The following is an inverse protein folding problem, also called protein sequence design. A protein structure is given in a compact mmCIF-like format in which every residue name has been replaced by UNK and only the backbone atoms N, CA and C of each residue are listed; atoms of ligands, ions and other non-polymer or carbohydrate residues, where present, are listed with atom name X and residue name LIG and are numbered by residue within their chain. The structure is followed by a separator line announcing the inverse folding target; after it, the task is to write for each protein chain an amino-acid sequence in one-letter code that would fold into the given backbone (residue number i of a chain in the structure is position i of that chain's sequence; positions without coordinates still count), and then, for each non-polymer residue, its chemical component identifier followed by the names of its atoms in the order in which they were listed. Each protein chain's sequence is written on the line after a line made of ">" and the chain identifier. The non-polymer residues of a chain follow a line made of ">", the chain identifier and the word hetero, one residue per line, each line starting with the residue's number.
data_IF_216301173811
#
_entry.id   IF_216301173811
#
_cell.length_a   1.000
_cell.length_b   1.000
_cell.length_c   1.000
_cell.angle_alpha   90.00
_cell.angle_beta   90.00
_cell.angle_gamma   90.00
#
_symmetry.space_group_name_H-M   'P 1'
#
loop_
_entity.id
_entity.type
_entity.pdbx_description
1 polymer ?
#
# COMPACT_ATOMS: atom_id res chain seq x y z
N UNK A 1 -15.29 41.04 30.31
CA UNK A 1 -15.69 41.09 28.99
C UNK A 1 -16.17 42.47 28.56
N UNK A 2 -15.46 42.76 27.41
CA UNK A 2 -15.24 43.87 26.91
C UNK A 2 -16.59 44.17 26.48
N UNK A 3 -17.37 45.15 26.44
CA UNK A 3 -18.86 46.11 25.50
C UNK A 3 -18.17 45.91 24.71
N UNK A 4 -19.13 45.49 23.32
CA UNK A 4 -18.71 45.87 21.93
C UNK A 4 -18.93 47.19 21.55
N UNK A 5 -17.94 47.68 21.18
CA UNK A 5 -17.93 49.10 20.88
C UNK A 5 -18.78 49.68 19.91
N UNK A 6 -19.63 48.97 19.08
CA UNK A 6 -20.47 49.03 18.38
C UNK A 6 -21.25 47.84 18.06
N UNK A 7 -22.86 47.35 18.53
CA UNK A 7 -23.52 46.57 18.30
C UNK A 7 -24.21 46.56 16.82
N UNK A 8 -24.15 46.75 15.63
CA UNK A 8 -25.41 47.42 15.05
C UNK A 8 -26.04 45.70 14.73
N UNK A 9 -26.95 46.56 13.62
CA UNK A 9 -28.04 45.01 13.66
C UNK A 9 -26.97 44.26 12.36
N UNK A 10 -26.17 44.73 11.42
CA UNK A 10 -25.61 44.36 10.39
C UNK A 10 -24.46 43.68 10.97
N UNK A 11 -24.13 44.09 11.80
CA UNK A 11 -22.77 42.97 12.74
C UNK A 11 -23.67 41.87 13.01
N UNK A 12 -24.55 42.08 13.74
CA UNK A 12 -25.42 40.80 13.99
C UNK A 12 -25.85 39.69 12.72
N UNK A 13 -26.37 40.72 11.73
CA UNK A 13 -26.54 39.37 10.45
C UNK A 13 -25.75 38.65 10.28
N UNK A 14 -24.10 39.60 9.91
CA UNK A 14 -22.86 38.88 9.34
C UNK A 14 -22.21 37.57 10.40
N UNK A 15 -22.90 38.13 11.71
CA UNK A 15 -21.83 37.31 12.87
C UNK A 15 -22.97 35.72 12.79
N UNK A 16 -24.33 35.95 12.55
CA UNK A 16 -25.13 34.93 12.54
C UNK A 16 -24.81 34.34 11.39
N UNK A 17 -24.56 35.01 9.88
CA UNK A 17 -24.57 34.48 8.23
C UNK A 17 -23.04 33.90 8.74
N UNK A 18 -21.96 33.58 8.96
CA UNK A 18 -21.11 33.15 9.58
C UNK A 18 -21.23 31.84 10.49
N UNK A 19 -22.03 32.39 11.52
CA UNK A 19 -22.07 30.99 12.33
C UNK A 19 -22.84 30.29 11.48
N UNK A 20 -23.48 30.57 10.56
CA UNK A 20 -24.43 29.33 9.41
C UNK A 20 -23.74 28.88 8.56
N UNK A 21 -22.76 29.47 8.30
CA UNK A 21 -21.48 28.92 7.10
C UNK A 21 -20.66 28.11 7.70
N UNK A 22 -20.22 28.38 9.15
CA UNK A 22 -19.31 27.69 9.68
C UNK A 22 -20.13 25.92 10.55
N UNK A 23 -21.01 26.04 10.80
CA UNK A 23 -22.11 24.79 11.22
C UNK A 23 -21.95 24.20 9.45
N UNK A 24 -23.01 24.60 8.59
CA UNK A 24 -22.98 24.03 7.28
C UNK A 24 -21.67 23.47 6.65
N UNK A 25 -20.53 24.33 7.03
CA UNK A 25 -18.42 23.74 6.87
C UNK A 25 -18.99 22.41 7.40
N UNK A 26 -18.59 22.35 9.13
CA UNK A 26 -18.45 21.71 10.06
C UNK A 26 -19.51 20.34 9.45
N UNK A 27 -21.09 20.37 9.35
CA UNK A 27 -21.75 19.42 8.83
C UNK A 27 -20.96 18.44 7.26
N UNK A 28 -21.24 19.50 6.55
CA UNK A 28 -20.51 18.76 5.16
C UNK A 28 -19.27 17.88 5.88
N UNK A 29 -18.24 18.40 6.30
CA UNK A 29 -17.34 18.07 6.42
C UNK A 29 -16.61 16.83 7.47
N UNK A 30 -17.88 16.86 8.32
CA UNK A 30 -17.97 15.83 9.24
C UNK A 30 -18.82 14.37 7.90
N UNK A 31 -20.39 14.90 7.45
CA UNK A 31 -20.84 14.01 6.53
C UNK A 31 -20.18 13.19 5.31
N UNK A 32 -18.99 13.84 4.70
CA UNK A 32 -18.11 12.85 4.16
C UNK A 32 -16.38 13.16 4.69
N UNK A 33 -16.51 12.70 5.85
CA UNK A 33 -14.90 12.28 6.52
C UNK A 33 -14.89 10.95 6.46
N UNK A 34 -13.40 10.47 6.55
CA UNK A 34 -12.47 9.38 6.18
C UNK A 34 -13.39 8.64 7.36
N UNK A 35 -13.29 9.08 8.67
CA UNK A 35 -13.20 8.73 9.90
C UNK A 35 -14.52 8.40 9.79
N UNK A 36 -15.72 8.75 9.78
CA UNK A 36 -17.36 8.42 9.32
C UNK A 36 -17.74 7.34 8.82
N UNK A 37 -16.60 7.12 7.25
CA UNK A 37 -16.78 5.93 6.40
C UNK A 37 -15.86 5.19 6.22
N UNK A 38 -15.10 4.85 7.74
CA UNK A 38 -14.09 4.37 8.44
C UNK A 38 -15.26 3.11 9.39
N UNK A 39 -15.14 2.10 9.56
CA UNK A 39 -15.22 1.08 10.51
C UNK A 39 -13.73 0.64 11.25
N UNK A 40 -13.77 0.40 12.06
CA UNK A 40 -12.20 -0.26 12.58
C UNK A 40 -12.74 -1.05 14.29
N UNK A 41 -12.84 -1.82 14.09
CA UNK A 41 -12.87 -3.17 15.59
C UNK A 41 -11.72 -3.87 15.57
N UNK A 42 -11.09 -3.69 16.72
CA UNK A 42 -9.86 -4.22 16.81
C UNK A 42 -9.89 -5.45 17.92
N UNK A 43 -9.06 -6.23 17.85
CA UNK A 43 -8.85 -7.89 18.74
C UNK A 43 -8.83 -6.88 20.31
N UNK A 44 -9.99 -7.71 20.90
CA UNK A 44 -9.59 -7.53 23.01
C UNK A 44 -8.54 -7.85 23.33
N UNK A 45 -7.80 -8.80 22.64
CA UNK A 45 -6.70 -9.66 22.96
C UNK A 45 -5.98 -10.03 21.80
N UNK A 46 -4.84 -9.74 21.89
CA UNK A 46 -4.04 -9.68 20.46
C UNK A 46 -4.03 -11.35 20.37
N UNK A 47 -3.77 -11.25 18.58
CA UNK A 47 -3.40 -12.85 18.07
C UNK A 47 -2.25 -13.37 18.89
N UNK A 48 -1.64 -14.75 18.91
CA UNK A 48 -0.96 -15.46 19.71
C UNK A 48 -0.19 -15.84 18.61
N UNK A 49 1.03 -15.86 18.15
CA UNK A 49 1.89 -16.82 17.12
C UNK A 49 1.76 -17.99 18.06
N UNK A 50 1.30 -19.28 16.79
CA UNK A 50 1.54 -20.13 17.34
C UNK A 50 2.35 -21.23 17.09
N UNK A 51 3.12 -21.98 17.97
CA UNK A 51 4.45 -22.67 18.15
C UNK A 51 4.39 -23.51 16.79
N UNK A 52 5.53 -23.18 16.60
CA UNK A 52 6.06 -24.26 14.97
C UNK A 52 5.91 -25.41 14.99
N UNK A 53 5.12 -26.26 14.07
CA UNK A 53 4.77 -27.53 13.72
C UNK A 53 6.86 -28.20 13.92
N UNK A 54 6.33 -29.03 14.98
CA UNK A 54 7.76 -30.06 15.04
C UNK A 54 7.06 -31.35 14.40
N UNK A 55 6.07 -31.71 13.64
CA UNK A 55 5.58 -32.87 12.35
C UNK A 55 5.12 -32.71 11.90
N UNK A 56 5.76 -33.29 10.22
CA UNK A 56 4.94 -33.14 9.46
C UNK A 56 3.31 -33.90 9.43
N UNK A 57 1.71 -33.56 8.79
CA UNK A 57 1.13 -33.97 9.14
C UNK A 57 0.87 -34.96 8.19
N UNK A 58 0.50 -36.32 8.69
CA UNK A 58 0.17 -37.57 7.61
C UNK A 58 -1.19 -37.10 6.69
N UNK A 59 -1.98 -36.19 7.34
CA UNK A 59 -3.46 -35.77 6.57
C UNK A 59 -3.67 -34.50 6.25
N UNK A 60 -4.09 -33.91 5.75
CA UNK A 60 -4.72 -32.26 5.64
C UNK A 60 -6.12 -32.66 5.86
N UNK A 61 -6.92 -32.04 6.28
CA UNK A 61 -8.62 -31.32 6.13
C UNK A 61 -8.21 -30.20 6.41
N UNK A 62 -9.42 -29.34 5.51
CA UNK A 62 -9.76 -27.99 5.88
C UNK A 62 -10.50 -27.90 7.06
N UNK A 63 -9.68 -26.84 7.55
CA UNK A 63 -10.55 -26.92 9.53
C UNK A 63 -11.42 -25.28 8.69
N UNK A 64 -10.80 -24.64 7.99
CA UNK A 64 -12.53 -23.22 8.19
C UNK A 64 -11.84 -22.67 6.43
N UNK A 65 -12.57 -21.58 6.17
CA UNK A 65 -12.23 -20.78 4.98
C UNK A 65 -12.80 -19.46 4.79
N UNK A 66 -12.00 -18.57 4.01
CA UNK A 66 -13.00 -17.36 4.33
C UNK A 66 -12.70 -16.50 2.65
N UNK A 67 -13.81 -15.74 2.37
CA UNK A 67 -12.83 -14.86 0.83
C UNK A 67 -11.89 -13.95 1.29
N UNK A 68 -11.34 -13.83 0.25
CA UNK A 68 -9.95 -13.63 0.22
C UNK A 68 -9.56 -12.63 -0.91
N UNK A 69 -10.53 -12.00 -2.05
CA UNK A 69 -10.20 -11.98 -3.49
C UNK A 69 -9.08 -10.70 -3.76
N UNK A 70 -9.12 -10.12 -2.47
CA UNK A 70 -7.85 -8.79 -2.20
C UNK A 70 -6.59 -9.25 -1.75
N UNK A 71 -6.24 -10.38 -1.92
CA UNK A 71 -4.94 -10.96 -1.69
C UNK A 71 -4.38 -12.55 -2.72
N UNK A 72 -2.89 -11.97 -3.21
CA UNK A 72 -2.74 -12.64 -4.27
C UNK A 72 -2.07 -13.72 -3.72
N UNK A 73 -1.33 -13.93 -2.36
CA UNK A 73 -0.99 -14.56 -1.70
C UNK A 73 -1.82 -14.57 0.13
N UNK A 74 -1.54 -16.02 1.01
CA UNK A 74 -2.02 -15.83 2.29
C UNK A 74 -1.16 -14.99 2.91
N UNK A 75 -1.81 -14.04 3.41
CA UNK A 75 -1.27 -12.94 4.72
C UNK A 75 -1.06 -13.75 6.13
N UNK A 76 -0.11 -13.87 6.68
CA UNK A 76 -0.18 -14.77 8.04
C UNK A 76 1.15 -13.57 8.25
N UNK A 77 0.62 -12.83 9.50
CA UNK A 77 1.02 -11.77 10.24
C UNK A 77 0.80 -11.95 11.65
N UNK A 78 1.83 -11.30 12.86
CA UNK A 78 1.49 -11.27 14.01
C UNK A 78 0.34 -12.33 14.74
N UNK A 79 0.69 -13.56 14.23
CA UNK A 79 -0.38 -14.88 14.86
C UNK A 79 -1.65 -14.64 14.64
N UNK A 80 -2.21 -13.85 13.17
CA UNK A 80 -3.39 -13.42 12.80
C UNK A 80 -3.13 -14.51 11.40
N UNK A 81 -4.38 -15.24 10.91
CA UNK A 81 -4.20 -14.94 9.25
C UNK A 81 -5.14 -14.20 8.86
N UNK A 82 -5.05 -13.30 7.56
CA UNK A 82 -5.51 -12.24 7.23
C UNK A 82 -6.45 -12.35 5.99
N UNK A 83 -7.70 -12.18 6.08
CA UNK A 83 -8.75 -12.11 4.75
C UNK A 83 -8.79 -10.69 4.04
N UNK A 84 -9.14 -10.33 2.77
CA UNK A 84 -9.32 -9.00 2.41
C UNK A 84 -9.99 -9.39 1.07
N UNK A 85 -11.36 -9.00 1.33
CA UNK A 85 -12.15 -8.90 0.13
C UNK A 85 -13.30 -8.11 0.14
N UNK A 86 -13.28 -7.42 -1.07
CA UNK A 86 -14.18 -5.90 -1.48
C UNK A 86 -13.78 -4.91 -0.73
N UNK A 87 -13.77 -4.19 0.09
CA UNK A 87 -13.46 -2.84 1.80
C UNK A 87 -12.98 -4.05 1.86
N UNK A 88 -12.78 -4.85 3.13
CA UNK A 88 -12.90 -5.11 4.32
C UNK A 88 -11.85 -6.23 3.95
N UNK A 89 -11.32 -5.60 5.33
CA UNK A 89 -10.42 -6.49 5.92
C UNK A 89 -10.01 -7.10 6.94
N UNK A 90 -10.02 -8.36 7.06
CA UNK A 90 -10.43 -9.04 8.64
C UNK A 90 -9.25 -9.99 8.94
N UNK A 91 -8.79 -10.09 10.34
CA UNK A 91 -7.66 -10.48 10.75
C UNK A 91 -8.29 -11.62 11.59
N UNK A 92 -8.28 -12.93 11.60
CA UNK A 92 -8.72 -14.67 12.13
C UNK A 92 -8.25 -15.11 12.96
N UNK A 93 -8.26 -15.82 13.94
CA UNK A 93 -7.82 -16.97 14.29
C UNK A 93 -7.32 -18.01 13.96
N UNK A 94 -6.09 -18.52 13.66
CA UNK A 94 -5.44 -19.42 12.99
C UNK A 94 -5.87 -20.80 12.71
N UNK A 95 -6.51 -21.39 14.32
CA UNK A 95 -7.07 -22.53 14.47
C UNK A 95 -8.81 -22.86 14.06
N UNK A 96 -9.49 -21.65 14.26
CA UNK A 96 -10.84 -21.79 14.15
C UNK A 96 -11.19 -20.68 13.11
N UNK A 97 -10.82 -19.67 13.02
CA UNK A 97 -10.96 -18.88 11.73
C UNK A 97 -12.14 -17.71 11.85
N UNK A 98 -11.82 -17.63 13.71
CA UNK A 98 -13.05 -16.89 14.36
C UNK A 98 -12.31 -15.64 13.93
N UNK A 99 -13.45 -14.07 13.53
CA UNK A 99 -13.06 -12.63 13.10
C UNK A 99 -12.22 -12.30 14.56
N UNK A 100 -11.17 -12.08 14.77
CA UNK A 100 -10.60 -11.14 15.76
C UNK A 100 -10.43 -9.41 15.84
N UNK A 101 -10.44 -9.49 14.73
CA UNK A 101 -10.59 -7.76 14.37
C UNK A 101 -10.89 -7.25 12.86
N UNK A 102 -11.66 -6.55 12.42
CA UNK A 102 -12.23 -6.08 11.16
C UNK A 102 -11.88 -4.23 10.91
N UNK A 103 -11.59 -4.21 9.72
CA UNK A 103 -11.21 -2.69 9.01
C UNK A 103 -12.01 -2.89 7.98
N UNK A 104 -12.53 -1.83 7.88
CA UNK A 104 -13.51 -1.65 6.48
C UNK A 104 -13.73 -0.14 6.22
N UNK A 105 -13.41 0.07 5.02
CA UNK A 105 -13.55 1.59 4.17
C UNK A 105 -14.98 1.87 3.43
N UNK A 106 -15.12 2.63 3.19
CA UNK A 106 -16.14 2.79 1.33
C UNK A 106 -15.41 2.99 0.47
N UNK A 107 -14.05 2.58 0.41
CA UNK A 107 -13.15 2.64 -0.65
C UNK A 107 -13.20 0.86 -1.15
N UNK A 108 -13.14 0.75 -1.93
CA UNK A 108 -12.64 -0.65 -3.15
C UNK A 108 -11.17 -0.76 -2.76
N UNK A 109 -10.77 -2.17 -1.65
CA UNK A 109 -9.65 -3.01 -2.10
C UNK A 109 -8.72 -3.07 -3.05
N UNK A 110 -7.40 -2.53 -3.68
CA UNK A 110 -7.19 -2.89 -4.69
C UNK A 110 -6.08 -4.13 -4.38
N UNK A 111 -5.45 -4.25 -2.91
CA UNK A 111 -5.20 -5.38 -2.19
C UNK A 111 -4.37 -5.41 -0.98
N UNK A 112 -3.71 -6.66 -0.39
CA UNK A 112 -3.65 -6.30 1.26
C UNK A 112 -2.11 -7.36 0.87
N UNK A 113 -1.37 -6.90 1.56
CA UNK A 113 0.24 -7.90 1.73
C UNK A 113 0.54 -7.91 2.82
N UNK A 114 0.91 -8.64 3.20
CA UNK A 114 1.81 -9.03 4.95
C UNK A 114 3.08 -8.34 4.73
N UNK A 115 3.48 -7.25 5.60
CA UNK A 115 4.86 -7.30 5.63
C UNK A 115 5.08 -6.34 7.28
N UNK A 116 6.14 -7.08 7.99
CA UNK A 116 6.63 -6.27 8.99
C UNK A 116 5.55 -6.52 10.32
N UNK A 117 4.92 -7.63 10.35
CA UNK A 117 3.58 -8.38 11.41
C UNK A 117 2.56 -7.52 11.27
N UNK A 118 2.14 -6.41 9.97
CA UNK A 118 1.32 -6.11 9.63
C UNK A 118 0.34 -6.26 8.17
N UNK A 119 -0.80 -6.44 8.07
CA UNK A 119 -1.83 -6.45 7.21
C UNK A 119 -1.41 -4.58 6.35
N UNK A 120 -0.67 -4.70 5.00
CA UNK A 120 -0.64 -3.62 4.56
C UNK A 120 -2.08 -3.15 3.37
N UNK A 121 -2.79 -2.58 3.86
CA UNK A 121 -4.46 -2.16 3.39
C UNK A 121 -4.04 -1.18 1.98
N UNK A 122 -4.41 -1.63 0.67
CA UNK A 122 -4.31 -0.21 -0.43
C UNK A 122 -5.77 -0.54 -0.66
N UNK A 123 -6.06 0.69 -1.00
CA UNK A 123 -7.43 1.18 -1.02
C UNK A 123 -7.60 2.42 -2.22
N UNK A 124 -8.41 2.54 -3.22
CA UNK A 124 -8.26 3.21 -4.23
C UNK A 124 -9.13 4.32 -4.01
N UNK A 125 -8.67 5.31 -4.35
CA UNK A 125 -9.69 6.99 -4.54
C UNK A 125 -9.35 7.34 -5.92
N UNK A 126 -9.90 8.62 -6.19
CA UNK A 126 -9.25 9.21 -7.34
C UNK A 126 -8.32 9.61 -7.89
N UNK A 127 -6.69 8.71 -7.53
CA UNK A 127 -5.81 8.99 -7.47
C UNK A 127 -5.06 7.78 -7.94
N UNK A 128 -6.02 6.83 -7.90
CA UNK A 128 -5.37 5.16 -8.01
C UNK A 128 -5.53 4.46 -6.72
N UNK A 129 -4.73 3.63 -6.47
CA UNK A 129 -4.17 2.40 -5.74
C UNK A 129 -3.73 3.28 -4.42
N UNK A 130 -3.67 4.60 -4.18
CA UNK A 130 -3.34 5.58 -3.36
C UNK A 130 -3.50 5.25 -1.68
N UNK A 131 -4.11 5.01 -0.87
CA UNK A 131 -4.48 4.71 0.13
C UNK A 131 -4.43 3.93 1.16
N UNK A 132 -2.84 4.09 1.60
CA UNK A 132 -2.53 2.92 2.29
C UNK A 132 -2.56 2.90 4.10
N UNK A 133 -3.18 1.95 4.30
CA UNK A 133 -3.22 1.70 5.70
C UNK A 133 -2.67 0.35 6.57
N UNK A 134 -1.40 0.70 7.23
CA UNK A 134 -0.95 -0.17 7.66
C UNK A 134 -1.58 -0.87 9.12
N UNK A 135 -2.55 -2.15 9.16
CA UNK A 135 -2.91 -2.76 10.16
C UNK A 135 -1.97 -4.06 11.00
N UNK A 136 -1.65 -3.61 12.60
CA UNK A 136 -1.39 -4.11 13.00
C UNK A 136 -2.06 -5.92 12.93
N UNK A 137 -1.02 -7.36 12.84
CA UNK A 137 -1.89 -8.44 12.07
C UNK A 137 -2.42 -9.09 13.37
N UNK A 138 -1.58 -8.42 14.53
CA UNK A 138 -2.51 -9.56 15.97
C UNK A 138 -3.65 -8.97 16.09
N UNK A 139 -3.81 -7.57 15.83
CA UNK A 139 -4.61 -6.88 17.11
C UNK A 139 -6.04 -6.00 15.93
N UNK A 140 -5.26 -5.38 14.84
CA UNK A 140 -5.90 -4.59 13.72
C UNK A 140 -6.05 -2.84 13.87
N UNK A 141 -5.30 -3.07 14.84
CA UNK A 141 -4.74 -1.46 15.41
C UNK A 141 -4.08 -0.95 14.25
N UNK A 142 -4.12 0.22 13.50
CA UNK A 142 -4.37 1.26 12.89
C UNK A 142 -2.85 1.80 13.18
N UNK A 143 -1.61 1.67 12.39
CA UNK A 143 -0.01 1.90 12.23
C UNK A 143 -0.05 3.01 11.20
N UNK A 144 0.91 3.06 10.49
CA UNK A 144 1.43 4.10 9.14
C UNK A 144 0.60 3.95 8.36
N UNK A 145 -0.20 5.36 8.08
CA UNK A 145 -0.91 5.54 7.03
C UNK A 145 -0.39 6.43 5.81
N UNK A 146 -0.39 6.37 4.21
CA UNK A 146 -0.05 7.27 3.74
C UNK A 146 -1.13 7.17 2.34
N UNK A 147 -1.09 8.30 1.77
CA UNK A 147 -1.28 8.66 0.50
C UNK A 147 -0.54 8.82 -0.45
N UNK A 148 -0.55 8.31 -1.60
CA UNK A 148 0.33 8.50 -3.34
C UNK A 148 -0.54 8.70 -4.09
N UNK A 149 -0.01 9.24 -5.14
CA UNK A 149 -0.46 8.95 -6.83
C UNK A 149 -0.18 7.51 -7.04
N UNK A 150 -0.70 6.83 -7.96
CA UNK A 150 -0.58 5.36 -8.11
C UNK A 150 -1.33 5.03 -9.18
N UNK A 151 -1.14 3.71 -9.75
CA UNK A 151 -1.82 3.30 -11.17
C UNK A 151 -3.16 3.26 -10.58
N UNK A 152 -4.32 2.76 -11.55
CA UNK A 152 -5.29 2.28 -11.11
C UNK A 152 -5.28 0.61 -10.57
N UNK A 153 -4.54 0.01 -11.01
CA UNK A 153 -4.27 -1.39 -10.24
C UNK A 153 -2.61 -1.67 -10.37
N UNK A 154 -2.51 -2.36 -8.74
CA UNK A 154 -1.28 -2.50 -8.83
C UNK A 154 -1.27 -4.09 -8.21
N UNK A 155 0.21 -4.43 -8.40
CA UNK A 155 0.83 -5.46 -7.48
C UNK A 155 1.58 -4.93 -6.46
N UNK A 156 1.26 -5.89 -5.26
CA UNK A 156 1.82 -5.69 -3.79
C UNK A 156 2.92 -6.55 -3.82
N UNK A 157 4.46 -6.69 -4.11
CA UNK A 157 5.34 -7.25 -3.44
C UNK A 157 6.17 -6.86 -1.90
N UNK A 158 5.73 -7.47 -0.99
CA UNK A 158 6.28 -7.99 0.36
C UNK A 158 7.05 -8.82 0.63
N UNK A 159 7.91 -9.28 1.96
CA UNK A 159 8.54 -10.26 2.39
C UNK A 159 9.95 -9.51 2.49
N UNK A 160 10.47 -8.52 2.93
CA UNK A 160 11.79 -7.86 3.14
C UNK A 160 11.85 -6.68 3.85
N UNK A 161 12.99 -6.09 3.82
CA UNK A 161 13.07 -4.76 4.27
C UNK A 161 12.27 -3.75 3.73
N UNK A 162 11.74 -3.66 2.60
CA UNK A 162 11.09 -2.96 1.48
C UNK A 162 9.76 -3.75 1.21
N UNK A 163 8.57 -2.92 0.95
CA UNK A 163 7.43 -3.15 0.49
C UNK A 163 7.21 -2.09 -1.15
N UNK A 164 7.37 -3.02 -2.40
CA UNK A 164 7.00 -2.78 -3.74
C UNK A 164 5.57 -2.85 -3.68
N UNK A 165 4.84 -1.17 -4.24
CA UNK A 165 3.54 -1.38 -4.79
C UNK A 165 3.77 -0.74 -6.25
N UNK A 166 3.46 -1.58 -7.21
CA UNK A 166 4.03 -0.75 -8.45
C UNK A 166 2.42 -1.51 -9.61
N UNK A 167 2.07 -0.22 -10.58
CA UNK A 167 1.25 -0.83 -11.24
C UNK A 167 2.15 -0.53 -12.93
N UNK A 168 1.37 -0.41 -13.91
CA UNK A 168 2.07 -0.38 -15.40
C UNK A 168 2.85 0.72 -15.83
N UNK A 169 2.87 1.93 -15.16
CA UNK A 169 3.48 3.00 -15.27
C UNK A 169 4.11 3.68 -14.00
N UNK A 170 3.82 3.27 -12.77
CA UNK A 170 4.27 3.87 -11.55
C UNK A 170 4.39 3.09 -10.38
N UNK A 171 5.49 2.62 -9.49
CA UNK A 171 6.35 2.30 -8.69
C UNK A 171 6.58 3.19 -7.39
N UNK A 172 6.24 2.32 -6.46
CA UNK A 172 6.87 3.24 -5.13
C UNK A 172 7.39 1.94 -4.58
N UNK A 173 8.66 2.03 -3.50
CA UNK A 173 8.60 1.32 -2.37
C UNK A 173 8.95 1.97 -1.26
N UNK A 174 8.37 1.42 -0.20
CA UNK A 174 8.04 2.17 1.23
C UNK A 174 9.09 1.01 2.16
N UNK A 175 9.56 1.70 3.43
CA UNK A 175 9.79 0.98 4.85
C UNK A 175 8.28 1.11 5.41
N UNK A 176 9.40 0.14 6.74
CA UNK A 176 8.02 -0.49 7.70
C UNK A 176 7.27 0.87 8.26
N UNK A 177 7.62 2.23 7.93
CA UNK A 177 6.46 3.49 8.50
C UNK A 177 5.92 3.86 7.20
N UNK A 178 5.94 3.33 6.51
CA UNK A 178 5.68 3.60 4.94
C UNK A 178 6.06 4.97 4.60
N UNK A 179 7.19 4.95 4.79
CA UNK A 179 7.52 6.16 4.33
C UNK A 179 8.26 5.84 2.94
N UNK A 180 8.16 6.71 1.67
CA UNK A 180 8.55 6.03 0.19
C UNK A 180 10.28 6.46 0.16
N UNK A 181 10.45 5.08 -0.07
CA UNK A 181 12.48 5.33 -0.34
C UNK A 181 13.12 5.38 -1.83
N UNK A 182 12.19 5.14 -2.70
CA UNK A 182 11.74 5.14 -4.24
C UNK A 182 10.37 5.55 -4.70
N UNK A 183 10.60 6.51 -5.74
CA UNK A 183 9.53 7.18 -6.72
C UNK A 183 10.12 6.51 -8.16
N UNK A 184 9.31 5.50 -8.96
CA UNK A 184 9.93 5.48 -10.23
C UNK A 184 8.89 4.93 -11.11
N UNK A 185 9.07 6.04 -11.92
CA UNK A 185 8.43 6.05 -13.52
C UNK A 185 7.69 7.88 -13.64
N UNK A 186 6.40 7.13 -14.11
CA UNK A 186 5.42 8.51 -14.01
C UNK A 186 5.24 9.30 -12.87
N UNK A 187 5.21 10.56 -13.17
CA UNK A 187 5.18 11.29 -12.42
C UNK A 187 4.41 12.27 -12.75
N UNK A 188 2.89 13.20 -12.16
CA UNK A 188 1.65 13.55 -12.93
C UNK A 188 2.51 14.98 -12.67
N UNK A 189 2.88 15.34 -11.35
CA UNK A 189 3.32 16.92 -11.29
C UNK A 189 4.36 17.02 -10.55
N UNK A 190 5.83 17.04 -11.35
CA UNK A 190 6.97 16.78 -10.83
C UNK A 190 7.26 18.55 -10.38
N UNK A 191 7.93 18.22 -9.10
CA UNK A 191 8.30 19.44 -8.04
C UNK A 191 10.15 19.64 -8.98
N UNK A 192 10.33 18.44 -9.07
CA UNK A 192 12.20 18.74 -10.13
C UNK A 192 12.00 18.10 -11.25
N UNK A 193 11.63 18.23 -12.71
CA UNK A 193 11.42 17.94 -14.07
C UNK A 193 13.05 17.13 -14.24
N UNK A 194 12.92 15.92 -14.83
CA UNK A 194 14.19 15.44 -15.51
C UNK A 194 14.66 14.22 -14.59
N UNK A 195 13.68 13.69 -13.11
CA UNK A 195 14.49 12.89 -12.06
C UNK A 195 14.37 11.79 -12.24
N UNK A 196 13.61 11.31 -12.99
CA UNK A 196 13.14 9.76 -13.47
C UNK A 196 13.73 9.40 -14.87
N UNK A 197 14.41 8.18 -14.70
CA UNK A 197 15.24 7.64 -15.51
C UNK A 197 14.36 7.31 -17.28
N UNK A 198 13.49 6.70 -16.51
CA UNK A 198 12.58 6.09 -17.74
C UNK A 198 11.40 6.42 -17.70
N UNK A 199 10.32 7.57 -17.75
CA UNK A 199 8.90 7.15 -17.82
C UNK A 199 8.13 7.07 -18.16
N UNK A 200 8.79 6.45 -19.09
CA UNK A 200 7.86 6.19 -20.89
C UNK A 200 7.86 4.42 -20.55
N UNK A 201 8.70 3.78 -20.01
CA UNK A 201 8.43 2.99 -20.03
C UNK A 201 7.09 1.96 -19.28
N UNK A 202 6.75 0.77 -19.68
CA UNK A 202 5.67 0.06 -18.83
C UNK A 202 6.59 -0.86 -17.56
N UNK A 203 6.08 -0.84 -15.91
CA UNK A 203 6.72 -1.56 -15.93
C UNK A 203 5.97 -3.26 -16.16
N UNK A 204 6.41 -3.98 -15.78
CA UNK A 204 6.30 -5.69 -16.09
C UNK A 204 6.20 -6.21 -14.42
N UNK A 205 7.39 -6.28 -13.91
CA UNK A 205 7.34 -6.45 -12.26
C UNK A 205 8.74 -5.97 -11.59
N UNK A 206 8.39 -6.01 -10.46
CA UNK A 206 9.38 -5.94 -9.72
C UNK A 206 9.14 -6.35 -8.10
N UNK A 207 10.77 -6.53 -7.74
CA UNK A 207 11.16 -6.88 -6.50
C UNK A 207 11.97 -6.04 -5.00
N UNK A 208 12.06 -6.30 -4.47
CA UNK A 208 13.09 -5.61 -3.74
C UNK A 208 13.70 -6.56 -2.60
N UNK A 209 14.93 -6.14 -2.21
CA UNK A 209 15.01 -7.03 -0.80
C UNK A 209 16.33 -5.67 -0.21
N UNK A 210 17.29 -5.88 0.60
CA UNK A 210 17.55 -4.91 1.55
C UNK A 210 19.00 -4.30 0.87
N UNK A 211 19.33 -4.91 -0.19
CA UNK A 211 20.55 -4.52 -1.19
C UNK A 211 20.28 -3.84 -1.96
N UNK A 212 18.53 -4.73 -2.74
CA UNK A 212 18.35 -4.07 -4.47
C UNK A 212 16.53 -4.13 -4.20
N UNK A 213 16.66 -2.98 -5.11
CA UNK A 213 15.39 -2.91 -5.63
C UNK A 213 15.07 -3.07 -7.50
N UNK A 214 14.59 -4.44 -8.11
CA UNK A 214 14.78 -4.45 -8.61
C UNK A 214 13.99 -4.50 -9.89
N UNK A 215 13.30 -3.79 -11.13
CA UNK A 215 12.60 -3.30 -11.86
C UNK A 215 12.82 -4.31 -13.60
N UNK A 216 11.79 -5.11 -13.72
CA UNK A 216 11.78 -5.47 -15.10
C UNK A 216 10.72 -4.29 -15.75
N UNK A 217 11.29 -3.57 -17.09
CA UNK A 217 10.02 -2.52 -17.73
C UNK A 217 10.15 -3.23 -19.26
N UNK A 218 9.62 -2.68 -19.66
CA UNK A 218 9.21 -2.69 -21.37
C UNK A 218 9.20 -1.54 -21.72
N UNK A 219 10.53 -0.61 -22.56
CA UNK A 219 10.34 0.34 -22.73
C UNK A 219 10.41 1.06 -24.34
N UNK A 220 9.34 2.11 -25.00
CA UNK A 220 9.81 1.86 -26.52
C UNK A 220 10.78 1.93 -27.09
N UNK A 221 10.77 1.20 -27.99
CA UNK A 221 12.17 1.09 -29.30
C UNK A 221 13.02 -0.17 -28.64
N UNK A 222 12.35 -0.87 -27.52
CA UNK A 222 13.24 -2.22 -27.48
C UNK A 222 12.39 -3.14 -28.05
N UNK A 223 12.69 -4.43 -28.31
CA UNK A 223 12.21 -5.42 -28.93
C UNK A 223 12.13 -6.55 -28.04
N UNK A 224 12.92 -6.29 -26.35
CA UNK A 224 12.75 -7.83 -25.14
C UNK A 224 12.63 -6.76 -24.17
N UNK A 225 12.07 -6.79 -22.85
CA UNK A 225 12.28 -6.49 -21.70
C UNK A 225 13.57 -5.99 -21.24
N UNK A 226 13.68 -4.77 -20.41
CA UNK A 226 14.94 -4.36 -19.49
C UNK A 226 14.60 -4.85 -18.20
N UNK A 227 16.16 -5.18 -17.65
CA UNK A 227 16.44 -5.34 -16.14
C UNK A 227 17.02 -4.12 -15.72
N UNK A 228 16.87 -3.87 -14.43
CA UNK A 228 17.01 -2.36 -13.99
C UNK A 228 17.17 -2.73 -12.79
N UNK A 229 18.52 -2.12 -11.76
CA UNK A 229 19.10 -2.92 -10.84
C UNK A 229 19.00 -1.33 -9.92
N UNK A 230 18.25 -0.80 -8.84
CA UNK A 230 18.35 0.17 -8.27
C UNK A 230 18.71 0.12 -6.91
N UNK A 231 19.27 1.21 -6.80
CA UNK A 231 19.32 1.14 -4.91
C UNK A 231 17.72 1.38 -4.57
N UNK A 232 17.13 0.40 -3.47
CA UNK A 232 16.09 0.71 -2.64
C UNK A 232 15.81 1.95 -1.41
N UNK A 233 16.90 2.28 -1.22
CA UNK A 233 17.13 3.85 -0.89
C UNK A 233 18.28 4.96 -0.87
N UNK A 234 17.71 5.32 -2.56
CA UNK A 234 18.80 6.84 -2.94
C UNK A 234 18.71 7.27 -1.71
N UNK A 235 19.99 8.66 -1.90
CA UNK A 235 19.62 9.75 -1.02
C UNK A 235 18.42 10.55 -1.42
N UNK A 236 17.69 10.71 -3.05
CA UNK A 236 16.77 11.64 -2.86
C UNK A 236 15.82 10.18 -3.31
N UNK A 237 14.21 10.02 -2.75
CA UNK A 237 13.21 9.13 -2.97
C UNK A 237 12.63 9.21 -4.66
N UNK A 238 12.86 10.97 -4.99
CA UNK A 238 12.85 11.19 -6.56
C UNK A 238 13.96 10.86 -7.45
N UNK A 239 14.88 10.48 -7.31
CA UNK A 239 15.83 10.43 -8.25
C UNK A 239 16.35 8.84 -8.15
N UNK A 240 15.90 7.67 -8.64
CA UNK A 240 16.29 6.53 -8.53
C UNK A 240 17.60 6.32 -8.80
N UNK A 241 18.62 5.67 -7.84
CA UNK A 241 20.14 5.51 -8.30
C UNK A 241 20.16 4.08 -8.68
N UNK A 242 20.36 3.92 -9.73
CA UNK A 242 20.89 2.72 -11.10
C UNK A 242 22.20 2.17 -10.69
N UNK A 243 22.46 1.09 -10.28
CA UNK A 243 23.59 -0.08 -10.49
C UNK A 243 24.03 -0.02 -11.86
N UNK A 244 22.62 -0.92 -12.37
CA UNK A 244 23.03 -1.40 -13.72
C UNK A 244 21.37 -1.46 -14.63
N UNK A 245 21.54 -1.26 -15.92
CA UNK A 245 20.23 -1.41 -16.46
C UNK A 245 20.58 -2.44 -17.86
N UNK A 246 19.73 -3.12 -18.58
CA UNK A 246 20.24 -3.59 -19.40
C UNK A 246 19.09 -4.21 -19.84
N UNK A 247 19.46 -4.33 -21.09
CA UNK A 247 18.52 -4.78 -22.34
C UNK A 247 18.55 -6.34 -22.04
N UNK A 248 17.15 -7.12 -21.84
CA UNK A 248 17.46 -8.44 -21.67
C UNK A 248 17.15 -9.24 -23.46
N UNK A 249 18.86 -8.70 -24.22
CA UNK A 249 18.34 -9.42 -25.34
C UNK A 249 19.34 -10.46 -25.98
N UNK A 250 19.48 -11.16 -24.83
CA UNK A 250 19.90 -13.02 -25.10
C UNK A 250 18.31 -13.76 -24.78
N UNK A 251 17.21 -13.21 -24.64
CA UNK A 251 16.22 -13.79 -24.22
C UNK A 251 15.51 -13.40 -25.90
N UNK A 252 15.24 -14.77 -26.20
CA UNK A 252 14.49 -14.95 -27.75
C UNK A 252 12.77 -14.08 -28.13
N UNK A 253 12.12 -14.24 -27.02
CA UNK A 253 10.96 -13.32 -26.25
C UNK A 253 10.71 -12.77 -25.21
N UNK A 254 9.59 -12.15 -25.08
CA UNK A 254 9.21 -11.27 -23.96
C UNK A 254 8.58 -12.12 -23.40
N UNK A 255 8.14 -11.75 -22.14
CA UNK A 255 7.25 -12.52 -20.58
C UNK A 255 8.33 -12.94 -19.61
N UNK A 256 9.37 -12.37 -19.45
CA UNK A 256 10.59 -12.42 -18.23
C UNK A 256 9.85 -12.18 -17.28
N UNK A 257 9.95 -12.80 -15.88
CA UNK A 257 9.87 -12.49 -14.53
C UNK A 257 10.98 -12.45 -13.87
N UNK A 258 10.51 -11.45 -12.39
CA UNK A 258 11.98 -12.13 -11.49
C UNK A 258 10.95 -13.01 -10.58
N UNK A 259 11.99 -13.72 -10.34
CA UNK A 259 11.27 -14.56 -9.72
C UNK A 259 12.45 -15.28 -8.16
N UNK A 260 13.44 -14.13 -7.95
CA UNK A 260 14.07 -14.23 -6.66
C UNK A 260 14.68 -12.85 -6.74
N UNK A 261 15.12 -12.04 -5.44
CA UNK A 261 16.36 -10.64 -5.64
C UNK A 261 16.95 -11.47 -4.21
N UNK A 262 18.33 -11.83 -4.15
CA UNK A 262 19.08 -12.41 -2.69
C UNK A 262 20.15 -12.08 -2.80
N UNK A 263 20.24 -10.72 -1.73
CA UNK A 263 21.38 -9.83 -2.08
C UNK A 263 21.41 -8.77 -3.09
N UNK A 264 22.78 -8.88 -3.72
CA UNK A 264 23.19 -8.08 -5.50
C UNK A 264 22.70 -9.14 -6.01
N UNK A 265 22.36 -10.08 -5.94
CA UNK A 265 21.82 -10.96 -7.23
C UNK A 265 20.51 -11.35 -7.40
N UNK A 266 19.68 -11.09 -9.07
CA UNK A 266 18.98 -11.21 -8.98
C UNK A 266 18.93 -12.51 -10.15
N UNK A 267 17.48 -13.19 -10.22
CA UNK A 267 16.96 -14.46 -10.54
C UNK A 267 15.89 -14.00 -11.67
N UNK A 268 15.83 -14.18 -12.78
CA UNK A 268 14.71 -14.34 -13.57
C UNK A 268 13.89 -15.72 -14.33
#
# INVERSE_FOLDING_TARGET
>A
MLPPERRTRADLLIAAAIAVVVLVTLGVTWLRSDARATESMTAATPAVVPEPATQIPEILRAVWDAPSGATTFPVVEGGAVVSADGSTVIGHDPETGEQLWRYSRDLELCGVVGAWQRAISVFRDDRGCSQVTALDASSGVRAAQRSSDADSDVTLVGGGTYLVVFGDQRLESWRSDLVRTVEYGRVDAPVNPGKQPRPECNLVDAKANGSRLVVLEQCPGENVERLSLLAPAPSDAQEPQEFSSKILAEVDQPGARIVAVAGERTAL
#
